data_IF_971680065453
#
_entry.id   IF_971680065453
#
_cell.length_a   1.000
_cell.length_b   1.000
_cell.length_c   1.000
_cell.angle_alpha   90.00
_cell.angle_beta   90.00
_cell.angle_gamma   90.00
#
_symmetry.space_group_name_H-M   'P 1'
#
loop_
_entity.id
_entity.type
_entity.pdbx_description
1 polymer ?
#
# COMPACT_ATOMS: atom_id res chain seq x y z
N UNK A 1 -12.09 19.75 -0.16
CA UNK A 1 -12.03 18.82 -0.94
C UNK A 1 -10.72 17.87 -1.42
N UNK A 2 -10.04 16.88 -0.77
CA UNK A 2 -9.48 16.28 -1.13
C UNK A 2 -8.97 15.66 -1.92
N UNK A 3 -7.53 15.51 -2.13
CA UNK A 3 -7.32 14.98 -3.82
C UNK A 3 -7.52 13.82 -4.20
N UNK A 4 -7.92 12.35 -3.05
CA UNK A 4 -8.28 11.58 -3.03
C UNK A 4 -10.03 11.22 -3.49
N UNK A 5 -10.36 12.61 -3.78
CA UNK A 5 -12.32 12.37 -3.94
C UNK A 5 -11.91 12.56 -5.38
N UNK A 6 -11.07 12.90 -6.04
CA UNK A 6 -10.91 13.56 -7.69
C UNK A 6 -10.68 12.26 -8.14
N UNK A 7 -10.04 11.18 -7.70
CA UNK A 7 -9.53 10.01 -8.25
C UNK A 7 -10.15 8.75 -8.34
N UNK A 8 -9.34 7.71 -9.44
CA UNK A 8 -10.50 6.18 -8.97
C UNK A 8 -9.74 5.29 -7.97
N UNK A 9 -10.37 4.65 -7.75
CA UNK A 9 -10.38 3.92 -6.44
C UNK A 9 -8.82 3.21 -6.62
N UNK A 10 -8.69 3.03 -8.14
CA UNK A 10 -7.53 2.05 -8.14
C UNK A 10 -6.11 2.98 -8.07
N UNK A 11 -6.47 4.38 -8.12
CA UNK A 11 -5.37 5.25 -7.90
C UNK A 11 -4.74 6.12 -6.78
N UNK A 12 -5.85 5.87 -6.19
CA UNK A 12 -5.76 5.94 -4.64
C UNK A 12 -4.84 4.58 -3.63
N UNK A 13 -4.82 3.41 -4.39
CA UNK A 13 -4.33 2.17 -4.16
C UNK A 13 -2.97 2.74 -4.52
N UNK A 14 -2.94 2.63 -5.94
CA UNK A 14 -1.70 3.11 -6.42
C UNK A 14 -1.05 3.95 -5.30
N UNK A 15 -1.18 5.12 -5.28
CA UNK A 15 -0.60 5.79 -4.93
C UNK A 15 0.14 6.06 -3.74
N UNK A 16 -0.25 5.13 -2.91
CA UNK A 16 0.09 4.46 -1.25
C UNK A 16 1.22 3.15 -1.79
N UNK A 17 0.82 2.06 -2.94
CA UNK A 17 1.80 0.94 -3.59
C UNK A 17 3.31 1.95 -3.81
N UNK A 18 2.75 3.27 -4.69
CA UNK A 18 4.24 3.94 -5.51
C UNK A 18 4.91 4.29 -4.47
N UNK A 19 4.53 4.81 -3.34
CA UNK A 19 5.27 5.71 -2.47
C UNK A 19 6.13 5.06 -1.43
N UNK A 20 4.95 3.60 -0.97
CA UNK A 20 5.62 2.15 -0.66
C UNK A 20 7.16 1.90 -1.20
N UNK A 21 7.12 1.61 -2.72
CA UNK A 21 7.84 1.32 -3.34
C UNK A 21 9.21 2.04 -3.25
N UNK A 22 9.23 3.32 -2.97
CA UNK A 22 10.00 4.54 -3.43
C UNK A 22 10.92 4.29 -1.58
N UNK A 23 10.69 3.79 -0.44
CA UNK A 23 11.40 3.60 0.93
C UNK A 23 11.03 2.27 0.80
N UNK A 24 11.18 0.80 0.14
CA UNK A 24 11.58 -0.38 0.15
C UNK A 24 12.49 -1.02 0.75
N UNK A 25 13.70 -0.21 0.27
CA UNK A 25 15.09 -0.42 0.16
C UNK A 25 15.33 -0.52 1.67
N UNK A 26 14.66 0.06 2.60
CA UNK A 26 15.18 0.09 3.93
C UNK A 26 15.09 -1.44 4.58
N UNK A 27 14.12 -2.03 4.44
CA UNK A 27 13.97 -3.11 5.13
C UNK A 27 14.07 -4.73 3.60
N UNK A 28 14.91 -3.87 2.34
CA UNK A 28 15.42 -4.71 1.62
C UNK A 28 16.46 -6.43 2.46
N UNK A 29 16.62 -5.38 3.36
CA UNK A 29 17.90 -6.66 4.16
C UNK A 29 17.40 -7.35 5.10
N UNK A 30 16.50 -8.07 5.51
CA UNK A 30 15.55 -9.17 6.33
C UNK A 30 15.60 -10.13 5.87
N UNK A 31 15.34 -11.07 6.25
CA UNK A 31 15.18 -12.43 5.42
C UNK A 31 13.97 -12.72 5.05
N UNK A 32 12.78 -12.09 5.57
CA UNK A 32 11.08 -11.91 5.54
C UNK A 32 10.91 -11.05 4.35
N UNK A 33 11.74 -10.08 3.99
CA UNK A 33 11.13 -9.13 2.63
C UNK A 33 10.85 -9.87 1.49
N UNK A 34 11.05 -10.58 1.11
CA UNK A 34 10.75 -11.28 0.06
C UNK A 34 8.91 -11.79 -0.32
N UNK A 35 8.77 -11.91 1.11
CA UNK A 35 6.98 -11.74 1.21
C UNK A 35 6.56 -10.82 1.53
N UNK A 36 7.31 -9.42 2.06
CA UNK A 36 6.98 -7.91 1.48
C UNK A 36 6.34 -7.72 -0.32
N UNK A 37 7.74 -8.10 -0.80
CA UNK A 37 7.94 -8.01 -2.39
C UNK A 37 6.83 -8.69 -3.09
N UNK A 38 6.11 -9.65 -2.36
CA UNK A 38 5.58 -10.85 -2.93
C UNK A 38 3.99 -10.12 -2.78
N UNK A 39 3.41 -9.61 -1.98
CA UNK A 39 2.54 -9.04 -1.19
C UNK A 39 2.29 -7.79 -2.31
N UNK A 40 3.53 -7.36 -2.15
CA UNK A 40 3.60 -5.80 -3.22
C UNK A 40 3.17 -6.34 -4.05
N UNK A 41 3.57 -7.09 -5.06
CA UNK A 41 3.34 -7.26 -6.49
C UNK A 41 1.74 -7.78 -7.19
N UNK A 42 1.15 -8.45 -5.44
CA UNK A 42 -0.08 -9.04 -5.91
C UNK A 42 -0.79 -7.65 -5.85
N UNK A 43 -0.90 -6.83 -4.86
CA UNK A 43 -1.54 -5.73 -4.21
C UNK A 43 -1.44 -4.81 -6.06
N UNK A 44 -0.58 -4.84 -6.95
CA UNK A 44 -0.46 -4.13 -7.92
C UNK A 44 -0.82 -4.90 -9.27
N UNK A 45 -0.95 -6.44 -9.30
CA UNK A 45 -1.46 -7.07 -9.94
C UNK A 45 -3.46 -7.36 -9.58
N UNK A 46 -3.31 -6.49 -8.52
CA UNK A 46 -5.29 -6.09 -8.38
C UNK A 46 -5.33 -5.03 -8.91
N UNK A 47 -4.45 -4.15 -8.68
CA UNK A 47 -4.53 -3.00 -9.82
C UNK A 47 -4.66 -2.43 -11.33
N UNK A 48 -4.05 -3.57 -11.69
CA UNK A 48 -3.62 -3.96 -13.38
C UNK A 48 -4.48 -4.65 -13.79
N UNK A 49 -4.75 -5.96 -13.07
CA UNK A 49 -5.34 -7.06 -13.94
C UNK A 49 -6.87 -7.69 -13.63
N UNK A 50 -6.85 -7.26 -11.74
CA UNK A 50 -8.05 -7.56 -10.75
C UNK A 50 -7.58 -9.55 -10.67
N UNK A 51 -6.01 -9.31 -10.62
CA UNK A 51 -5.73 -11.17 -10.61
C UNK A 51 -5.89 -12.34 -9.33
N UNK A 52 -6.17 -10.95 -8.34
CA UNK A 52 -6.19 -11.58 -6.96
C UNK A 52 -7.60 -11.05 -6.55
N UNK A 53 -7.90 -11.91 -5.23
CA UNK A 53 -9.64 -11.10 -4.62
C UNK A 53 -9.16 -10.22 -3.42
N UNK A 54 -9.73 -9.55 -2.59
CA UNK A 54 -9.79 -9.00 -1.42
C UNK A 54 -9.52 -10.09 -0.09
N UNK A 55 -10.22 -11.29 -0.74
CA UNK A 55 -9.80 -12.32 0.18
C UNK A 55 -8.40 -12.86 0.50
N UNK A 56 -7.60 -13.37 -1.29
CA UNK A 56 -6.43 -13.43 -1.31
C UNK A 56 -5.27 -12.63 -0.88
N UNK A 57 -5.85 -11.14 -0.67
CA UNK A 57 -5.03 -10.06 -0.58
C UNK A 57 -4.71 -9.96 1.72
N UNK A 58 -6.01 -10.08 1.67
CA UNK A 58 -6.52 -9.91 3.48
C UNK A 58 -5.26 -11.51 3.92
N UNK A 59 -4.96 -12.57 3.39
CA UNK A 59 -4.54 -13.33 3.98
C UNK A 59 -2.76 -12.99 3.75
N UNK A 60 -2.68 -12.17 2.87
CA UNK A 60 -1.20 -11.47 2.97
C UNK A 60 -0.86 -10.67 4.29
N UNK A 61 -2.03 -10.12 4.86
CA UNK A 61 -2.10 -9.12 5.89
C UNK A 61 -1.73 -9.81 7.59
N UNK A 62 -3.14 -11.16 7.29
CA UNK A 62 -3.17 -11.82 8.59
C UNK A 62 -3.68 -13.27 8.30
N UNK A 63 -2.39 -13.79 8.07
CA UNK A 63 -2.26 -15.45 7.71
C UNK A 63 -2.55 -16.00 9.03
N UNK A 64 -4.02 -16.17 9.24
CA UNK A 64 -4.22 -17.42 10.83
C UNK A 64 -3.35 -18.67 10.45
N UNK A 65 -3.13 -18.97 9.34
CA UNK A 65 -2.20 -20.57 9.64
C UNK A 65 -0.90 -19.90 9.10
N UNK A 66 -0.13 -19.34 9.00
CA UNK A 66 1.54 -18.99 8.71
C UNK A 66 2.01 -17.73 9.41
N UNK A 67 3.25 -18.19 9.55
CA UNK A 67 4.05 -17.03 10.24
C UNK A 67 4.46 -15.92 9.31
N UNK A 68 4.08 -16.04 7.95
CA UNK A 68 4.79 -15.02 6.19
C UNK A 68 3.63 -13.80 6.37
N UNK A 69 2.29 -14.09 6.99
CA UNK A 69 1.14 -12.63 6.83
C UNK A 69 2.32 -11.60 7.31
N UNK A 70 1.69 -10.17 7.28
CA UNK A 70 2.54 -9.16 7.11
C UNK A 70 2.48 -8.70 9.07
N UNK A 71 1.57 -8.93 9.34
CA UNK A 71 0.92 -8.67 10.99
C UNK A 71 1.77 -10.03 11.48
N UNK A 72 1.84 -11.32 11.59
CA UNK A 72 2.71 -12.15 11.72
C UNK A 72 4.25 -12.00 11.83
N UNK A 73 4.90 -11.18 10.70
CA UNK A 73 5.95 -10.78 10.46
C UNK A 73 6.22 -9.46 12.14
N UNK A 74 4.88 -8.69 11.69
CA UNK A 74 4.91 -7.72 12.87
C UNK A 74 5.11 -7.91 14.29
N UNK A 75 4.40 -9.00 14.73
CA UNK A 75 4.47 -9.60 16.05
C UNK A 75 5.43 -10.17 15.97
N UNK A 76 6.44 -10.99 15.29
CA UNK A 76 7.32 -12.09 15.58
C UNK A 76 8.51 -11.18 15.55
N UNK A 77 8.74 -10.25 14.85
CA UNK A 77 10.44 -9.47 14.28
C UNK A 77 10.51 -8.33 15.13
N UNK A 78 9.36 -7.43 15.41
CA UNK A 78 9.42 -6.29 16.18
C UNK A 78 9.69 -6.56 17.51
N UNK A 79 9.32 -7.93 18.26
CA UNK A 79 9.67 -8.15 19.17
C UNK A 79 11.38 -8.65 19.09
N UNK A 80 11.94 -8.78 18.22
CA UNK A 80 13.17 -9.25 18.02
C UNK A 80 14.46 -8.28 16.67
N UNK A 81 13.89 -7.70 16.33
CA UNK A 81 14.96 -6.98 15.48
C UNK A 81 14.99 -5.89 14.45
N UNK A 82 13.81 -5.26 14.25
CA UNK A 82 14.09 -4.01 13.61
C UNK A 82 14.75 -2.80 14.91
N UNK A 83 16.01 -2.35 14.28
CA UNK A 83 17.02 -1.98 14.76
C UNK A 83 17.19 -0.61 14.52
N UNK A 84 16.25 -0.05 13.38
CA UNK A 84 16.02 1.05 13.31
C UNK A 84 14.49 1.96 13.71
N UNK A 85 14.56 3.33 13.82
CA UNK A 85 12.88 3.51 13.75
C UNK A 85 12.74 3.66 11.94
N UNK A 86 13.43 4.11 11.28
CA UNK A 86 13.29 3.98 10.01
C UNK A 86 12.90 2.86 8.96
N UNK A 87 13.04 1.27 9.67
CA UNK A 87 12.79 0.84 9.07
C UNK A 87 11.81 -0.02 9.48
N UNK A 88 10.77 0.48 10.69
CA UNK A 88 9.68 0.04 11.40
C UNK A 88 8.73 1.22 10.02
N UNK A 89 9.05 2.79 10.31
CA UNK A 89 8.17 2.97 9.23
C UNK A 89 8.18 2.58 7.91
N UNK A 90 9.04 2.71 7.34
CA UNK A 90 9.03 1.68 6.21
C UNK A 90 8.16 0.67 5.95
N UNK A 91 8.04 -0.59 7.30
CA UNK A 91 7.62 -1.76 7.34
C UNK A 91 5.91 -1.04 7.43
N UNK A 92 5.69 -0.26 8.46
CA UNK A 92 4.28 0.22 8.65
C UNK A 92 3.84 1.19 7.17
N UNK A 93 4.43 1.79 6.42
CA UNK A 93 4.14 1.59 4.91
C UNK A 93 3.94 0.67 4.53
N UNK A 94 4.50 0.06 4.59
CA UNK A 94 3.80 -1.22 3.47
C UNK A 94 2.12 -1.91 4.00
N UNK A 95 2.04 -2.03 5.08
CA UNK A 95 1.28 -2.68 6.08
C UNK A 95 -0.14 -1.79 5.70
N UNK A 96 0.13 -0.15 5.92
CA UNK A 96 -0.93 0.67 5.34
C UNK A 96 -1.36 0.79 3.48
N UNK A 97 -0.11 0.26 3.14
CA UNK A 97 -0.79 0.48 1.61
C UNK A 97 -1.48 -1.08 1.14
N UNK A 98 -0.97 -2.16 1.43
CA UNK A 98 -1.10 -3.35 1.51
C UNK A 98 -2.93 -3.51 2.31
N UNK A 99 -2.82 -2.73 3.49
CA UNK A 99 -4.67 -2.88 3.80
C UNK A 99 -5.64 -1.80 2.92
N UNK A 100 -4.71 -1.10 2.38
CA UNK A 100 -5.31 0.09 1.28
C UNK A 100 -6.28 -0.31 0.80
N UNK A 101 -4.91 -1.51 0.06
CA UNK A 101 -5.30 -1.97 -1.56
C UNK A 101 -6.73 -3.39 -1.25
N UNK A 102 -6.33 -3.85 0.19
CA UNK A 102 -7.62 -4.85 0.70
C UNK A 102 -8.94 -4.33 0.96
N UNK A 103 -8.88 -3.47 1.52
CA UNK A 103 -10.02 -2.51 1.45
C UNK A 103 -10.53 -2.15 0.23
N UNK A 104 -9.65 -1.26 -0.73
CA UNK A 104 -10.47 -1.20 -1.92
C UNK A 104 -11.09 -2.94 -2.96
N UNK A 105 -10.37 -3.62 -2.67
CA UNK A 105 -10.72 -5.17 -3.72
C UNK A 105 -11.87 -5.43 -2.52
N UNK A 106 -12.14 -5.24 -1.36
CA UNK A 106 -13.07 -5.87 -0.76
C UNK A 106 -14.63 -4.68 -1.01
N UNK A 107 -14.33 -3.48 -1.30
CA UNK A 107 -15.35 -2.53 -1.79
C UNK A 107 -15.47 -2.81 -3.56
N UNK A 108 -14.45 -3.17 -3.88
CA UNK A 108 -15.09 -3.54 -5.47
C UNK A 108 -15.53 -4.80 -6.01
N UNK A 109 -15.52 -5.99 -4.65
CA UNK A 109 -16.17 -7.05 -5.10
C UNK A 109 -17.81 -7.01 -4.35
N UNK A 110 -18.14 -5.78 -4.39
CA UNK A 110 -19.62 -5.58 -3.92
C UNK A 110 -20.15 -6.60 -2.53
N UNK A 111 -18.85 -7.14 -2.22
CA UNK A 111 -19.59 -8.39 -1.02
C UNK A 111 -20.08 -7.53 0.47
N UNK A 112 -19.78 -5.94 0.54
CA UNK A 112 -20.08 -5.27 1.54
C UNK A 112 -19.24 -5.81 2.80
N UNK A 113 -17.97 -6.97 3.41
CA UNK A 113 -17.77 -7.29 4.21
C UNK A 113 -16.24 -6.51 4.14
N UNK A 114 -15.65 -6.18 5.02
CA UNK A 114 -14.07 -5.83 5.25
C UNK A 114 -13.61 -6.43 6.57
N UNK A 115 -12.97 -7.17 6.45
CA UNK A 115 -12.02 -7.85 7.91
C UNK A 115 -12.00 -6.49 8.85
N UNK A 116 -12.59 -7.63 9.92
CA UNK A 116 -12.30 -6.57 11.71
C UNK A 116 -10.48 -6.15 11.38
N UNK A 117 -9.91 -6.55 11.36
CA UNK A 117 -8.58 -6.16 11.58
C UNK A 117 -8.01 -5.18 10.54
N UNK A 118 -9.45 -4.52 9.49
CA UNK A 118 -8.62 -3.06 8.99
C UNK A 118 -10.03 -3.09 8.75
N UNK A 119 -10.95 -2.89 9.72
CA UNK A 119 -12.40 -2.10 9.64
C UNK A 119 -12.03 -0.34 9.55
N UNK A 120 -10.70 0.03 10.40
CA UNK A 120 -10.53 1.51 10.53
C UNK A 120 -9.99 1.85 8.78
N UNK A 121 -9.76 1.28 8.20
CA UNK A 121 -8.94 1.41 6.77
C UNK A 121 -10.36 2.38 5.75
N UNK A 122 -10.00 3.88 5.53
CA UNK A 122 -10.65 4.79 5.08
C UNK A 122 -9.88 5.63 4.14
N UNK A 123 -10.25 6.37 3.54
CA UNK A 123 -9.57 7.72 2.41
C UNK A 123 -8.76 8.60 3.53
N UNK A 124 -9.66 8.99 4.55
CA UNK A 124 -9.27 10.25 5.38
C UNK A 124 -8.20 9.43 6.34
N UNK A 125 -8.46 8.37 7.25
CA UNK A 125 -7.59 7.98 8.35
C UNK A 125 -6.42 7.11 7.41
N UNK A 126 -6.39 7.05 5.94
CA UNK A 126 -5.10 6.14 5.72
C UNK A 126 -4.34 7.42 5.17
N UNK A 127 -4.49 8.40 4.57
CA UNK A 127 -4.51 9.57 3.55
C UNK A 127 -3.25 10.01 5.08
N UNK A 128 -3.96 10.34 5.74
CA UNK A 128 -3.44 10.66 7.39
C UNK A 128 -2.02 10.24 8.11
N UNK A 129 -2.15 8.75 8.39
CA UNK A 129 -1.41 8.08 9.24
C UNK A 129 -0.38 7.73 8.46
N UNK A 130 -0.82 6.85 6.77
CA UNK A 130 0.65 7.17 5.56
C UNK A 130 1.31 8.16 5.61
N UNK A 131 0.83 9.07 5.15
CA UNK A 131 1.77 10.57 5.24
C UNK A 131 2.00 11.19 6.03
N UNK A 132 1.60 10.57 7.55
CA UNK A 132 2.41 10.70 8.72
C UNK A 132 3.50 10.11 8.91
N UNK A 133 3.85 8.80 8.54
CA UNK A 133 4.74 7.76 8.33
C UNK A 133 5.86 7.86 7.81
N UNK A 134 5.07 8.08 6.50
CA UNK A 134 6.15 7.82 4.89
C UNK A 134 7.27 9.31 5.03
N UNK A 135 6.81 10.38 5.78
CA UNK A 135 7.79 12.13 6.12
C UNK A 135 8.79 12.15 6.59
N UNK A 136 8.37 10.65 7.67
CA UNK A 136 9.59 10.58 9.22
C UNK A 136 11.22 9.85 8.13
N UNK A 137 10.80 9.52 7.20
CA UNK A 137 11.60 8.76 6.84
C UNK A 137 12.60 9.56 5.96
N UNK A 138 14.12 9.44 6.53
CA UNK A 138 14.79 10.14 5.80
C UNK A 138 15.12 10.58 3.97
N UNK A 139 15.27 9.43 3.32
CA UNK A 139 15.05 9.28 2.00
C UNK A 139 13.82 9.74 1.38
N UNK A 140 12.46 9.92 1.74
CA UNK A 140 11.38 10.65 1.36
C UNK A 140 11.85 11.53 1.07
N UNK A 141 11.16 11.99 -0.59
CA UNK A 141 10.82 13.26 -0.54
C UNK A 141 9.47 13.77 -1.07
N UNK A 142 9.42 14.67 -0.84
CA UNK A 142 7.60 15.47 -0.54
C UNK A 142 7.11 15.63 -2.05
N UNK A 143 7.86 16.03 -3.27
CA UNK A 143 7.95 16.23 -4.17
C UNK A 143 6.96 14.83 -5.28
N UNK A 144 7.62 13.45 -4.43
CA UNK A 144 7.23 12.42 -5.04
C UNK A 144 5.68 12.64 -4.95
N UNK A 145 4.89 12.60 -3.49
CA UNK A 145 3.94 12.46 -3.13
C UNK A 145 2.97 13.94 -3.93
N UNK A 146 3.74 14.97 -4.09
CA UNK A 146 2.72 15.98 -5.10
C UNK A 146 2.34 15.87 -6.31
N UNK A 147 3.98 15.16 -6.89
CA UNK A 147 4.32 14.87 -8.37
C UNK A 147 2.94 13.48 -8.98
N UNK A 148 2.81 12.73 -7.86
CA UNK A 148 2.12 11.52 -8.05
C UNK A 148 0.40 12.42 -8.19
N UNK A 149 0.47 12.72 -7.07
CA UNK A 149 -1.27 13.57 -6.89
C UNK A 149 -1.73 14.03 -7.87
N UNK A 150 -0.63 15.10 -8.71
CA UNK A 150 -0.98 15.85 -10.15
C UNK A 150 -0.92 14.73 -11.02
N UNK A 151 -0.43 13.64 -10.98
CA UNK A 151 -0.18 13.18 -12.49
C UNK A 151 -1.82 11.87 -12.06
N UNK A 152 -2.10 11.52 -11.22
CA UNK A 152 -3.24 11.20 -11.20
C UNK A 152 -4.68 11.66 -11.37
N UNK A 153 -4.28 12.97 -10.63
CA UNK A 153 -5.57 13.91 -10.67
C UNK A 153 -6.04 14.33 -11.83
N UNK A 154 -4.72 14.04 -13.37
CA UNK A 154 -4.80 14.98 -14.70
C UNK A 154 -5.33 13.04 -15.37
N UNK A 155 -4.81 12.17 -14.99
CA UNK A 155 -5.02 10.95 -16.22
C UNK A 155 -5.78 9.50 -15.66
N UNK A 156 -6.18 9.75 -14.34
CA UNK A 156 -7.03 8.01 -13.22
C UNK A 156 -8.35 9.22 -12.74
N UNK A 157 -8.79 9.57 -13.03
CA UNK A 157 -10.14 10.70 -12.14
C UNK A 157 -11.25 10.09 -12.43
N UNK A 158 -11.66 10.47 -11.11
CA UNK A 158 -13.16 9.34 -10.48
C UNK A 158 -14.04 9.15 -11.89
N UNK A 159 -14.43 7.99 -11.70
CA UNK A 159 -15.30 7.08 -12.77
C UNK A 159 -14.63 6.58 -14.09
N UNK A 160 -13.40 7.08 -14.41
CA UNK A 160 -12.13 7.09 -15.71
C UNK A 160 -12.02 5.34 -15.34
N UNK A 161 -12.37 4.60 -16.26
CA UNK A 161 -11.76 3.09 -17.11
C UNK A 161 -10.78 3.36 -17.48
N UNK A 162 -9.48 4.15 -17.31
CA UNK A 162 -7.87 4.28 -17.88
C UNK A 162 -7.29 3.09 -16.73
N UNK A 163 -6.86 2.04 -17.06
CA UNK A 163 -6.50 1.38 -16.52
C UNK A 163 -4.40 1.86 -16.03
N UNK A 164 -4.19 1.65 -15.01
CA UNK A 164 -2.81 2.01 -14.09
C UNK A 164 -2.16 0.83 -14.38
N UNK A 165 -0.69 1.50 -15.04
CA UNK A 165 0.41 0.73 -15.13
C UNK A 165 1.36 0.73 -13.56
N UNK A 166 1.80 -0.04 -12.99
CA UNK A 166 2.87 -0.28 -11.96
C UNK A 166 4.17 0.64 -12.50
N UNK A 167 4.43 -0.24 -14.32
CA UNK A 167 5.81 0.22 -14.48
C UNK A 167 5.75 1.71 -14.91
N UNK A 168 4.68 2.38 -15.83
CA UNK A 168 4.49 4.11 -15.94
C UNK A 168 4.65 4.73 -14.53
N UNK A 169 3.97 4.15 -14.09
CA UNK A 169 3.98 5.28 -12.57
C UNK A 169 5.22 5.04 -11.96
N UNK A 170 6.13 3.94 -12.02
CA UNK A 170 7.59 3.77 -11.10
C UNK A 170 8.43 4.96 -12.11
N UNK A 171 8.34 4.69 -13.48
CA UNK A 171 8.82 5.73 -14.57
C UNK A 171 8.91 6.92 -14.50
N UNK A 172 7.61 7.52 -13.81
CA UNK A 172 7.41 9.30 -13.47
C UNK A 172 8.08 9.92 -13.17
N UNK A 173 8.67 9.54 -11.82
CA UNK A 173 9.71 10.21 -10.94
C UNK A 173 11.02 9.28 -10.13
N UNK A 174 11.76 9.67 -11.41
CA UNK A 174 12.99 9.85 -11.22
C UNK A 174 13.92 10.71 -10.75
#
# INVERSE_FOLDING_TARGET
MQWYDHVSEDAKAAFYLFLTEKVLDKISHYEWFHHVKETMNMCWNWIEERGWSGHDLYERLDDEESETGLFSIHMNEVDAGLDDDEDELAFFCVIDAVAYTVWQACKYEEKGYVPQAIEVVNDEFTDGEFMRKICQIHDYQEEWAERLKQYLMKNHLAGSDKKIQREELLSLIL
#
